data_IF_617268969374
#
_entry.id   IF_617268969374
#
_cell.length_a   1.000
_cell.length_b   1.000
_cell.length_c   1.000
_cell.angle_alpha   90.00
_cell.angle_beta   90.00
_cell.angle_gamma   90.00
#
_symmetry.space_group_name_H-M   'P 1'
#
loop_
_entity.id
_entity.type
_entity.pdbx_description
1 polymer ?
#
# COMPACT_ATOMS: atom_id res chain seq x y z
N UNK A 1 -3.22 20.86 -22.37
CA UNK A 1 -2.38 21.58 -21.35
C UNK A 1 -0.94 20.51 -21.44
N UNK A 2 -0.19 20.85 -20.73
CA UNK A 2 1.19 20.16 -20.50
C UNK A 2 1.04 19.44 -19.11
N UNK A 3 0.93 18.32 -18.78
CA UNK A 3 0.71 17.65 -17.42
C UNK A 3 1.81 18.18 -16.70
N UNK A 4 2.44 18.12 -15.61
CA UNK A 4 2.71 18.58 -14.43
C UNK A 4 3.17 17.55 -13.48
N UNK A 5 4.10 16.62 -13.75
CA UNK A 5 4.52 15.51 -12.43
C UNK A 5 4.33 15.93 -10.82
N UNK A 6 4.41 17.06 -10.96
CA UNK A 6 4.75 18.09 -8.98
C UNK A 6 3.86 18.62 -8.92
N UNK A 7 2.35 18.71 -9.63
CA UNK A 7 1.15 19.30 -9.30
C UNK A 7 0.78 19.09 -7.87
N UNK A 8 -0.02 19.98 -6.99
CA UNK A 8 -0.22 19.66 -6.22
C UNK A 8 -1.69 18.52 -6.06
N UNK A 9 -1.51 17.49 -5.28
CA UNK A 9 -2.41 16.55 -4.86
C UNK A 9 -2.74 16.54 -3.50
N UNK A 10 -2.21 17.11 -2.40
CA UNK A 10 -2.62 17.18 -1.28
C UNK A 10 -2.92 18.98 -0.91
N UNK A 11 -3.99 19.17 -0.35
CA UNK A 11 -4.00 20.48 0.33
C UNK A 11 -2.76 21.28 1.29
N UNK A 12 -2.16 21.94 1.87
CA UNK A 12 -1.63 22.47 2.63
C UNK A 12 -1.98 21.94 4.27
N UNK A 13 -2.79 21.15 4.62
CA UNK A 13 -3.15 20.40 6.15
C UNK A 13 -2.55 18.92 5.27
N UNK A 14 -1.85 19.00 4.38
CA UNK A 14 -1.72 17.34 4.15
C UNK A 14 -3.00 16.51 3.62
N UNK A 15 -3.91 16.61 3.38
CA UNK A 15 -5.65 16.12 3.30
C UNK A 15 -5.40 15.75 1.72
N UNK A 16 -5.98 14.76 1.08
CA UNK A 16 -5.85 14.21 -0.15
C UNK A 16 -7.00 15.01 -0.67
N UNK A 17 -6.60 15.66 -2.04
CA UNK A 17 -7.60 16.27 -3.06
C UNK A 17 -8.31 15.31 -3.95
N UNK A 18 -9.31 14.74 -4.01
CA UNK A 18 -9.13 13.66 -4.54
C UNK A 18 -9.24 13.57 -5.86
N UNK A 19 -9.75 14.60 -6.32
CA UNK A 19 -10.42 14.83 -8.23
C UNK A 19 -8.83 15.08 -8.58
N UNK A 20 -8.34 16.05 -8.44
CA UNK A 20 -6.74 16.07 -8.26
C UNK A 20 -6.08 15.75 -8.61
N UNK A 21 -6.12 14.10 -7.34
CA UNK A 21 -5.15 12.71 -7.03
C UNK A 21 -5.64 11.73 -8.53
N UNK A 22 -6.79 11.94 -8.35
CA UNK A 22 -7.33 10.16 -9.50
C UNK A 22 -7.01 10.71 -10.84
N UNK A 23 -7.26 12.30 -10.94
CA UNK A 23 -6.58 12.86 -12.17
C UNK A 23 -5.13 12.39 -12.41
N UNK A 24 -4.24 13.01 -11.57
CA UNK A 24 -2.62 12.84 -11.36
C UNK A 24 -2.18 11.35 -11.76
N UNK A 25 -3.28 10.03 -11.21
CA UNK A 25 -2.99 8.99 -11.13
C UNK A 25 -3.30 8.25 -12.30
N UNK A 26 -4.15 8.84 -13.06
CA UNK A 26 -4.89 8.85 -14.43
C UNK A 26 -3.78 9.39 -15.56
N UNK A 27 -3.51 9.99 -15.36
CA UNK A 27 -2.57 10.34 -16.29
C UNK A 27 -1.61 10.39 -16.54
N UNK A 28 -0.68 9.75 -15.04
CA UNK A 28 0.47 9.30 -14.91
C UNK A 28 0.70 8.07 -15.49
N UNK A 29 -0.43 7.04 -15.44
CA UNK A 29 -0.69 5.66 -15.81
C UNK A 29 -0.50 5.82 -17.53
N UNK A 30 -1.83 6.60 -17.84
CA UNK A 30 -1.71 6.88 -19.35
C UNK A 30 -0.46 6.99 -20.01
N UNK A 31 0.66 8.35 -19.30
CA UNK A 31 1.69 8.33 -20.32
C UNK A 31 3.11 7.26 -19.89
N UNK A 32 2.64 6.37 -18.65
CA UNK A 32 3.54 5.02 -18.43
C UNK A 32 3.42 4.43 -19.34
N UNK A 33 1.77 3.74 -19.33
CA UNK A 33 1.30 2.81 -21.01
C UNK A 33 1.46 2.93 -22.22
N UNK A 34 1.83 4.37 -22.67
CA UNK A 34 2.68 4.78 -23.46
C UNK A 34 3.74 4.92 -24.28
N UNK A 35 4.41 4.70 -22.46
CA UNK A 35 6.12 5.07 -23.05
C UNK A 35 6.57 3.86 -23.17
N UNK A 36 7.96 4.26 -24.07
CA UNK A 36 8.62 3.04 -24.46
C UNK A 36 9.00 2.03 -23.38
N UNK A 37 9.57 2.40 -22.37
CA UNK A 37 9.16 1.29 -21.15
C UNK A 37 7.49 0.47 -20.71
N UNK A 38 6.74 1.40 -20.99
CA UNK A 38 5.22 0.48 -20.53
C UNK A 38 4.95 -0.83 -21.92
N UNK A 39 4.96 -0.06 -23.11
CA UNK A 39 4.96 -0.94 -24.36
C UNK A 39 5.90 -1.99 -24.34
N UNK A 40 7.46 -1.89 -23.86
CA UNK A 40 7.84 -2.92 -23.80
C UNK A 40 7.91 -4.05 -23.05
N UNK A 41 6.99 -3.81 -22.15
CA UNK A 41 6.66 -4.20 -20.54
C UNK A 41 5.66 -5.24 -20.91
N UNK A 42 5.23 -4.69 -22.03
CA UNK A 42 3.57 -5.25 -22.26
C UNK A 42 3.69 -6.24 -23.39
N UNK A 43 5.01 -6.17 -24.73
CA UNK A 43 5.42 -7.02 -24.89
C UNK A 43 6.30 -7.77 -25.01
N UNK A 44 7.00 -7.60 -23.45
CA UNK A 44 7.60 -9.10 -22.95
C UNK A 44 6.42 -9.84 -22.28
N UNK A 45 4.96 -9.42 -22.47
CA UNK A 45 3.60 -10.67 -21.32
C UNK A 45 3.93 -9.69 -20.32
N UNK A 46 4.51 -8.41 -19.53
CA UNK A 46 4.01 -7.88 -18.81
C UNK A 46 2.92 -7.47 -18.52
N UNK A 47 1.93 -6.96 -17.47
CA UNK A 47 0.87 -6.18 -17.01
C UNK A 47 1.51 -4.76 -16.85
N UNK A 48 0.24 -4.12 -16.76
CA UNK A 48 0.18 -2.51 -16.20
C UNK A 48 -0.64 -2.49 -15.02
N UNK A 49 -0.29 -1.90 -13.91
CA UNK A 49 -0.63 -1.83 -12.96
C UNK A 49 -0.38 -1.66 -11.43
N UNK A 50 1.01 -2.17 -11.25
CA UNK A 50 1.65 -2.26 -9.83
C UNK A 50 1.96 -1.21 -9.76
N UNK A 51 2.22 -0.04 -10.46
CA UNK A 51 2.83 1.07 -11.00
C UNK A 51 1.77 2.12 -9.93
N UNK A 52 0.69 1.93 -10.80
CA UNK A 52 -0.81 2.43 -10.04
C UNK A 52 -1.56 2.08 -8.45
N UNK A 53 -1.14 1.30 -8.19
CA UNK A 53 -0.71 0.54 -6.47
C UNK A 53 0.03 1.23 -5.92
N UNK A 54 1.41 0.86 -6.44
CA UNK A 54 2.72 2.36 -5.80
C UNK A 54 2.52 3.18 -5.06
N UNK A 55 1.24 3.99 -6.79
CA UNK A 55 1.22 5.77 -6.32
C UNK A 55 0.01 5.70 -5.11
N UNK A 56 -0.98 4.96 -5.24
CA UNK A 56 -1.96 5.01 -4.33
C UNK A 56 -1.89 5.02 -3.17
N UNK A 57 -0.77 3.86 -2.69
CA UNK A 57 -0.52 3.33 -1.52
C UNK A 57 0.60 4.86 -1.07
N UNK A 58 1.46 5.20 -1.41
CA UNK A 58 1.99 6.29 -1.25
C UNK A 58 1.70 7.17 -0.98
N UNK A 59 0.59 7.94 -1.75
CA UNK A 59 -0.35 9.00 -1.76
C UNK A 59 -1.51 8.46 -0.90
N UNK A 60 -1.85 7.54 -0.50
CA UNK A 60 -3.09 7.75 0.58
C UNK A 60 -2.50 7.53 2.20
N UNK A 61 -1.12 6.12 2.48
CA UNK A 61 -0.56 6.24 3.43
C UNK A 61 0.70 7.00 3.99
N UNK A 62 1.47 7.63 3.08
CA UNK A 62 2.65 8.36 3.10
C UNK A 62 2.73 9.51 2.83
N UNK A 63 1.70 10.36 2.49
CA UNK A 63 1.45 11.66 1.59
C UNK A 63 2.19 11.73 0.67
N UNK A 64 2.73 11.35 -0.31
CA UNK A 64 3.91 11.29 -1.63
C UNK A 64 3.76 10.79 -2.69
N UNK A 65 4.31 11.71 -3.44
CA UNK A 65 4.00 11.33 -5.23
C UNK A 65 4.77 10.61 -5.35
N UNK A 66 5.12 10.17 -6.77
CA UNK A 66 6.52 9.54 -7.77
C UNK A 66 7.33 10.74 -7.39
N UNK A 67 6.74 11.80 -8.02
CA UNK A 67 8.11 12.77 -7.73
C UNK A 67 8.94 13.72 -6.29
N UNK A 68 7.88 12.96 -5.01
CA UNK A 68 8.52 13.53 -3.66
C UNK A 68 8.96 12.07 -2.99
N UNK A 69 8.77 10.75 -3.81
CA UNK A 69 8.82 9.58 -3.22
C UNK A 69 10.59 9.47 -2.75
N UNK A 70 11.05 9.04 -1.65
CA UNK A 70 12.45 9.15 -1.24
C UNK A 70 12.49 7.23 -1.38
N UNK A 71 13.45 6.76 -1.55
CA UNK A 71 13.78 5.62 -1.36
C UNK A 71 14.11 4.24 -0.23
N UNK A 72 13.66 5.64 1.24
CA UNK A 72 13.05 5.18 2.53
C UNK A 72 11.38 4.56 2.12
N UNK A 73 10.48 5.64 1.50
CA UNK A 73 9.21 5.50 1.56
C UNK A 73 9.24 4.41 0.58
N UNK A 74 9.83 4.10 -0.79
CA UNK A 74 10.16 3.22 -1.58
C UNK A 74 9.80 1.74 -0.73
N UNK A 75 10.91 1.89 0.10
CA UNK A 75 10.78 0.45 1.25
C UNK A 75 9.80 0.24 2.07
N UNK A 76 9.35 1.34 2.55
CA UNK A 76 8.05 1.05 2.94
C UNK A 76 6.66 0.63 2.20
N UNK A 77 6.82 1.15 1.09
CA UNK A 77 5.51 0.60 0.58
C UNK A 77 5.68 -0.63 0.02
N UNK A 78 6.93 -0.93 -0.48
CA UNK A 78 7.05 -2.28 -0.82
C UNK A 78 7.43 -3.48 0.42
N UNK A 79 7.72 -3.26 1.42
CA UNK A 79 8.03 -4.05 2.64
C UNK A 79 6.86 -4.10 3.58
N UNK A 80 6.12 -2.63 3.87
CA UNK A 80 4.83 -3.14 4.69
C UNK A 80 3.67 -2.59 4.45
N UNK A 81 3.87 -1.92 3.27
CA UNK A 81 2.04 -1.21 2.76
C UNK A 81 1.71 -2.69 1.94
N UNK A 82 2.41 -3.39 0.99
CA UNK A 82 2.38 -4.57 -0.06
C UNK A 82 1.35 -5.36 0.83
N UNK A 83 2.77 -6.11 1.77
CA UNK A 83 1.57 -7.33 2.08
C UNK A 83 0.72 -6.95 3.34
N UNK A 84 0.65 -5.77 3.46
CA UNK A 84 -0.22 -5.59 4.44
C UNK A 84 -1.70 -5.26 3.79
N UNK A 85 -0.92 -4.76 2.71
CA UNK A 85 -3.11 -4.51 2.22
C UNK A 85 -3.48 -5.21 0.76
N UNK A 86 -2.30 -5.57 -0.13
CA UNK A 86 -2.50 -6.01 -1.61
C UNK A 86 -2.90 -7.93 -1.38
N UNK A 87 -4.00 -7.86 -1.68
CA UNK A 87 -4.52 -9.44 -1.81
C UNK A 87 -4.48 -9.81 -3.07
N UNK A 88 -3.16 -10.27 -3.55
CA UNK A 88 -2.62 -10.98 -4.79
C UNK A 88 -2.07 -12.43 -4.83
N UNK A 89 -1.85 -13.01 -5.76
CA UNK A 89 -1.04 -14.10 -5.91
C UNK A 89 0.03 -14.08 -5.22
N UNK A 90 1.02 -14.79 -4.20
CA UNK A 90 2.16 -14.77 -4.04
C UNK A 90 3.31 -14.39 -4.93
N UNK A 91 3.12 -15.03 -5.99
CA UNK A 91 3.51 -15.17 -7.39
C UNK A 91 3.94 -13.65 -8.11
N UNK A 92 3.34 -12.68 -7.68
CA UNK A 92 3.77 -11.79 -8.40
C UNK A 92 4.54 -10.90 -8.15
N UNK A 93 5.41 -11.05 -6.97
CA UNK A 93 6.79 -9.84 -6.88
C UNK A 93 7.63 -9.23 -7.73
N UNK A 94 7.69 -10.93 -8.65
CA UNK A 94 8.80 -10.44 -9.66
C UNK A 94 8.31 -9.74 -10.71
N UNK A 95 6.87 -9.81 -11.01
CA UNK A 95 5.47 -8.70 -11.75
C UNK A 95 5.72 -7.38 -11.31
N UNK A 96 5.73 -7.03 -10.28
CA UNK A 96 6.24 -5.82 -9.37
C UNK A 96 7.02 -5.12 -9.57
N UNK A 97 8.27 -6.12 -9.22
CA UNK A 97 9.61 -5.54 -9.36
C UNK A 97 9.70 -5.06 -10.48
N UNK A 98 9.47 -5.83 -11.65
CA UNK A 98 10.03 -5.40 -13.06
C UNK A 98 9.03 -4.42 -13.94
N UNK A 99 7.78 -4.04 -13.23
CA UNK A 99 7.13 -2.78 -14.18
C UNK A 99 7.20 -2.23 -12.99
N UNK A 100 7.54 -2.16 -12.27
CA UNK A 100 8.25 -0.49 -10.92
C UNK A 100 9.80 -0.08 -11.72
N UNK A 101 10.08 -1.30 -11.91
CA UNK A 101 11.73 -1.08 -12.45
C UNK A 101 11.39 -0.09 -13.91
N UNK A 102 10.37 -0.69 -14.99
CA UNK A 102 9.89 0.09 -16.05
C UNK A 102 9.46 1.79 -15.72
N UNK A 103 8.17 1.65 -14.65
CA UNK A 103 7.71 2.69 -14.33
C UNK A 103 8.86 3.93 -13.52
N UNK A 104 10.13 3.76 -12.79
CA UNK A 104 10.62 4.79 -12.67
C UNK A 104 11.87 4.99 -13.45
N UNK A 105 12.24 3.98 -14.46
CA UNK A 105 12.93 4.12 -15.46
C UNK A 105 12.17 5.26 -16.64
N UNK A 106 11.10 4.71 -16.90
CA UNK A 106 10.17 6.18 -17.71
C UNK A 106 10.11 7.57 -16.99
N UNK A 107 10.41 7.25 -15.67
CA UNK A 107 9.97 8.78 -15.24
C UNK A 107 11.09 9.67 -14.66
N UNK A 108 12.66 8.48 -14.65
CA UNK A 108 13.62 9.47 -14.45
C UNK A 108 13.91 9.99 -16.16
N UNK A 109 13.20 9.88 -17.45
CA UNK A 109 13.88 9.69 -18.66
C UNK A 109 12.70 10.75 -19.22
N UNK A 110 11.34 10.75 -18.75
CA UNK A 110 10.45 11.68 -19.70
C UNK A 110 10.06 12.74 -18.24
N UNK A 111 10.49 12.55 -17.60
CA UNK A 111 10.18 13.96 -16.16
C UNK A 111 11.44 14.18 -15.53
N UNK A 112 12.45 13.74 -15.91
CA UNK A 112 13.71 14.40 -14.94
C UNK A 112 14.06 13.97 -13.53
N UNK A 113 13.27 13.18 -13.41
CA UNK A 113 13.11 12.66 -11.77
C UNK A 113 14.35 12.43 -10.94
N UNK A 114 15.18 13.63 -9.90
CA UNK A 114 16.36 13.32 -9.89
C UNK A 114 16.51 11.79 -8.58
N UNK A 115 14.72 11.94 -8.12
CA UNK A 115 14.91 10.80 -7.25
C UNK A 115 14.30 9.04 -7.66
N UNK A 116 14.46 9.32 -8.67
CA UNK A 116 14.03 8.09 -9.47
C UNK A 116 15.65 6.75 -9.34
N UNK A 117 16.61 7.33 -9.68
CA UNK A 117 17.76 6.44 -9.27
C UNK A 117 17.58 5.93 -8.10
N UNK A 118 17.25 6.25 -6.80
CA UNK A 118 17.20 6.06 -5.29
C UNK A 118 16.42 4.83 -5.44
N UNK A 119 15.13 5.20 -5.92
CA UNK A 119 13.99 4.08 -5.80
C UNK A 119 14.23 3.22 -6.96
N UNK A 120 15.24 2.93 -8.06
CA UNK A 120 15.39 2.15 -8.90
C UNK A 120 16.64 1.39 -7.80
N UNK A 121 17.78 1.67 -7.41
CA UNK A 121 18.08 1.10 -6.44
C UNK A 121 17.89 0.63 -5.16
N UNK A 122 16.31 0.60 -5.13
CA UNK A 122 15.85 -0.45 -4.42
C UNK A 122 15.02 -1.53 -4.86
N UNK A 123 14.86 -1.33 -6.61
CA UNK A 123 14.01 -2.54 -7.30
C UNK A 123 15.68 -3.58 -7.94
N UNK A 124 15.93 -4.57 -6.57
CA UNK A 124 16.85 -5.71 -7.00
C UNK A 124 15.89 -6.43 -7.19
N UNK A 125 17.25 -7.86 -7.49
CA UNK A 125 16.24 -9.69 -7.50
C UNK A 125 16.66 -9.84 -6.32
N UNK A 126 17.13 -9.45 -5.06
CA UNK A 126 17.17 -9.65 -3.76
C UNK A 126 15.75 -9.04 -3.04
N UNK A 127 15.35 -7.68 -3.93
CA UNK A 127 14.23 -7.31 -3.68
C UNK A 127 12.86 -7.41 -4.19
N UNK A 128 13.07 -8.77 -4.69
CA UNK A 128 11.93 -9.55 -4.97
C UNK A 128 11.83 -10.99 -4.43
N UNK A 129 12.86 -11.47 -4.10
CA UNK A 129 12.79 -12.71 -3.05
C UNK A 129 12.28 -12.11 -1.54
N UNK A 130 12.94 -11.06 -1.24
CA UNK A 130 12.09 -10.64 0.03
C UNK A 130 10.76 -10.02 -0.20
N UNK A 131 10.02 -9.44 -1.08
CA UNK A 131 9.26 -9.01 -1.58
C UNK A 131 7.85 -9.84 -1.39
N UNK A 132 8.31 -11.11 -1.90
CA UNK A 132 7.64 -12.45 -2.46
C UNK A 132 7.14 -12.91 -1.01
N UNK A 133 8.68 -13.37 -0.25
CA UNK A 133 8.74 -13.41 1.37
C UNK A 133 7.35 -13.33 2.61
N UNK A 134 7.70 -11.58 2.44
CA UNK A 134 6.64 -10.91 3.31
C UNK A 134 5.40 -10.32 2.65
N UNK A 135 5.24 -10.77 1.09
CA UNK A 135 3.88 -11.38 1.10
C UNK A 135 3.14 -12.74 0.86
N UNK A 136 3.88 -13.59 1.39
CA UNK A 136 3.08 -14.98 1.62
C UNK A 136 3.14 -14.96 3.38
N UNK A 137 3.44 -14.11 4.33
CA UNK A 137 3.74 -13.94 5.34
C UNK A 137 2.49 -13.69 6.15
N UNK A 138 1.43 -14.49 6.80
CA UNK A 138 0.09 -13.95 7.30
C UNK A 138 0.43 -13.12 8.18
N UNK A 139 1.56 -12.73 9.23
CA UNK A 139 2.12 -12.20 10.10
C UNK A 139 2.08 -10.50 9.90
N UNK A 140 2.24 -10.12 8.36
CA UNK A 140 2.67 -8.74 7.63
C UNK A 140 0.95 -8.46 7.18
N UNK A 141 -0.08 -9.38 7.42
CA UNK A 141 -1.05 -9.08 6.80
C UNK A 141 -2.37 -7.89 7.29
N UNK A 142 -2.42 -7.53 6.95
CA UNK A 142 -3.66 -6.10 7.57
C UNK A 142 -5.24 -7.46 7.87
N UNK A 143 -6.16 -6.62 8.54
CA UNK A 143 -6.94 -7.42 8.89
C UNK A 143 -7.69 -7.62 7.72
N UNK A 144 -8.22 -6.37 6.97
CA UNK A 144 -9.03 -6.47 5.25
C UNK A 144 -8.27 -8.11 4.81
N UNK A 145 -6.96 -8.19 4.37
CA UNK A 145 -5.92 -8.95 3.81
C UNK A 145 -6.11 -10.29 4.13
N UNK A 146 -6.12 -10.42 5.40
CA UNK A 146 -6.32 -11.68 6.28
C UNK A 146 -7.44 -12.31 6.07
N UNK A 147 -8.48 -11.20 6.77
CA UNK A 147 -9.92 -11.73 5.92
C UNK A 147 -10.45 -12.38 4.13
N UNK A 148 -9.88 -11.81 3.82
CA UNK A 148 -9.82 -12.31 2.18
C UNK A 148 -9.32 -13.71 1.80
N UNK A 149 -7.89 -13.51 2.22
CA UNK A 149 -6.72 -14.73 2.39
C UNK A 149 -7.61 -16.21 3.21
N UNK A 150 -8.58 -15.77 4.77
CA UNK A 150 -9.19 -16.61 5.17
C UNK A 150 -10.27 -17.08 3.80
N UNK A 151 -10.52 -16.01 3.56
CA UNK A 151 -12.15 -16.94 2.76
C UNK A 151 -12.07 -17.26 1.65
N UNK A 152 -10.29 -17.22 0.68
CA UNK A 152 -10.02 -18.31 -0.20
C UNK A 152 -9.52 -19.33 0.13
N UNK A 153 -9.17 -19.34 1.49
CA UNK A 153 -8.29 -21.02 2.30
C UNK A 153 -9.64 -21.31 2.33
N UNK A 154 -10.80 -21.19 2.92
CA UNK A 154 -11.84 -21.59 3.33
C UNK A 154 -12.54 -22.27 2.18
N UNK A 155 -12.39 -21.91 0.63
CA UNK A 155 -12.83 -22.68 -0.42
C UNK A 155 -13.87 -21.35 -1.13
N UNK A 156 -14.11 -20.03 -0.06
CA UNK A 156 -15.06 -19.16 -0.93
C UNK A 156 -14.03 -18.10 -1.78
N UNK A 157 -14.94 -18.13 -3.16
CA UNK A 157 -15.05 -17.16 -4.44
C UNK A 157 -14.69 -15.64 -3.49
N UNK A 158 -14.00 -15.08 -3.19
CA UNK A 158 -13.24 -13.59 -2.37
C UNK A 158 -13.27 -12.37 -3.82
N UNK A 159 -13.41 -13.22 -5.21
CA UNK A 159 -13.87 -12.40 -6.17
C UNK A 159 -15.35 -11.80 -6.46
N UNK A 160 -16.38 -12.61 -6.01
CA UNK A 160 -17.74 -12.18 -6.50
C UNK A 160 -18.41 -11.24 -4.88
N UNK A 161 -19.55 -10.50 -4.81
CA UNK A 161 -20.04 -10.00 -3.82
C UNK A 161 -20.88 -11.35 -3.08
N UNK A 162 -21.48 -12.22 -3.47
CA UNK A 162 -21.92 -13.30 -2.98
C UNK A 162 -21.23 -14.54 -2.27
N UNK A 163 -20.18 -14.69 -2.56
CA UNK A 163 -18.68 -15.10 -2.24
C UNK A 163 -18.16 -14.73 -0.65
N UNK A 164 -17.95 -13.14 -0.93
CA UNK A 164 -17.55 -12.77 0.20
C UNK A 164 -18.71 -12.48 1.25
N UNK A 165 -19.91 -12.34 0.63
CA UNK A 165 -20.99 -12.05 2.09
C UNK A 165 -21.32 -13.42 2.54
N UNK A 166 -21.03 -14.55 1.67
CA UNK A 166 -21.35 -16.22 2.81
C UNK A 166 -20.15 -16.44 3.37
N UNK A 167 -18.76 -15.71 3.34
CA UNK A 167 -17.83 -15.60 4.01
C UNK A 167 -17.94 -15.03 5.51
N UNK A 168 -18.75 -13.83 5.32
CA UNK A 168 -18.83 -12.69 6.21
C UNK A 168 -19.56 -13.37 7.15
N UNK A 169 -20.89 -14.34 6.82
CA UNK A 169 -21.61 -14.50 7.78
C UNK A 169 -21.02 -15.94 8.37
N UNK A 170 -20.28 -16.71 7.54
CA UNK A 170 -19.40 -18.00 8.08
C UNK A 170 -18.72 -17.33 9.30
N UNK A 171 -17.38 -16.11 8.66
CA UNK A 171 -16.76 -15.68 9.69
C UNK A 171 -17.53 -14.93 10.77
N UNK A 172 -18.38 -14.38 10.70
CA UNK A 172 -19.01 -13.73 12.17
C UNK A 172 -20.17 -15.01 13.09
N UNK A 173 -20.30 -15.91 12.62
CA UNK A 173 -20.80 -16.83 13.15
C UNK A 173 -19.75 -17.92 14.08
N UNK A 174 -18.61 -17.58 13.61
CA UNK A 174 -17.17 -18.33 14.41
C UNK A 174 -17.31 -17.34 15.31
N UNK A 175 -16.67 -16.01 15.41
CA UNK A 175 -16.31 -15.29 16.08
C UNK A 175 -17.42 -15.30 17.20
N UNK A 176 -18.62 -15.38 16.43
CA UNK A 176 -19.78 -15.22 17.78
C UNK A 176 -19.62 -16.54 18.87
N UNK A 177 -19.40 -17.71 18.06
CA UNK A 177 -19.15 -18.84 18.99
C UNK A 177 -17.72 -18.63 20.10
N UNK A 178 -16.58 -18.38 19.60
CA UNK A 178 -14.91 -18.05 20.26
C UNK A 178 -15.31 -17.44 21.65
N UNK A 179 -16.65 -16.50 21.02
CA UNK A 179 -16.44 -15.19 22.58
C UNK A 179 -17.89 -15.47 23.51
N UNK A 180 -18.63 -16.42 22.77
CA UNK A 180 -19.69 -17.30 23.69
C UNK A 180 -19.01 -18.43 24.29
N UNK A 181 -18.02 -18.88 24.22
CA UNK A 181 -16.99 -20.23 24.64
C UNK A 181 -16.15 -19.42 25.72
N UNK A 182 -15.57 -18.19 25.57
CA UNK A 182 -14.67 -17.36 26.27
C UNK A 182 -15.69 -16.84 27.38
N UNK A 183 -17.32 -16.42 27.12
CA UNK A 183 -17.39 -15.82 28.27
C UNK A 183 -18.07 -17.02 29.28
N UNK A 184 -18.25 -18.14 28.72
CA UNK A 184 -18.71 -19.78 29.45
C UNK A 184 -17.46 -20.02 30.20
N UNK A 185 -15.97 -20.07 29.80
CA UNK A 185 -15.23 -20.22 30.51
C UNK A 185 -14.46 -19.32 31.50
N UNK A 186 -14.83 -18.34 32.00
CA UNK A 186 -14.16 -17.70 32.98
C UNK A 186 -14.78 -17.63 34.51
N UNK A 187 -14.05 -17.76 35.19
CA UNK A 187 -14.38 -17.70 36.74
C UNK A 187 -14.24 -16.62 37.46
N UNK A 188 -15.19 -15.41 37.70
CA UNK A 188 -15.49 -14.39 38.26
C UNK A 188 -14.53 -14.09 39.14
N UNK A 189 -13.30 -13.42 38.54
CA UNK A 189 -13.06 -12.56 39.52
C UNK A 189 -12.03 -11.70 38.93
N UNK A 190 -12.40 -10.38 39.20
CA UNK A 190 -11.68 -8.94 39.07
C UNK A 190 -10.35 -8.34 38.29
N UNK A 191 -10.95 -7.08 37.47
CA UNK A 191 -9.98 -6.42 37.60
C UNK A 191 -8.20 -6.67 36.11
N UNK A 192 -8.36 -6.02 35.19
CA UNK A 192 -7.32 -5.11 34.33
C UNK A 192 -5.95 -5.39 34.60
N UNK A 193 -5.33 -5.88 33.47
CA UNK A 193 -4.86 -4.63 32.33
C UNK A 193 -4.10 -4.88 30.92
N UNK A 194 -4.61 -3.97 30.18
CA UNK A 194 -4.70 -3.35 28.91
C UNK A 194 -3.50 -4.02 27.99
N UNK A 195 -3.78 -4.71 26.59
CA UNK A 195 -3.92 -4.82 25.41
C UNK A 195 -2.68 -3.93 24.68
N UNK A 196 -1.65 -4.62 24.35
CA UNK A 196 -0.35 -3.74 23.65
C UNK A 196 -0.19 -3.36 22.10
N UNK A 197 -1.65 -4.11 21.57
CA UNK A 197 -1.88 -3.68 20.40
C UNK A 197 -2.50 -2.07 20.06
N UNK A 198 -3.00 -1.25 21.12
CA UNK A 198 -3.45 -0.13 20.75
C UNK A 198 -2.35 0.90 20.57
N UNK A 199 -0.86 0.46 20.93
CA UNK A 199 -0.19 1.77 21.00
C UNK A 199 0.59 1.95 19.91
N UNK A 200 0.38 1.18 18.61
CA UNK A 200 1.29 1.33 17.09
C UNK A 200 -0.06 2.29 16.23
N UNK A 201 -1.04 1.40 16.29
CA UNK A 201 -1.99 2.66 15.97
C UNK A 201 -2.36 4.36 16.46
N UNK A 202 -1.75 4.64 17.44
CA UNK A 202 -1.93 5.49 18.25
C UNK A 202 -0.42 6.28 17.48
N UNK A 203 0.61 5.51 17.68
CA UNK A 203 1.47 5.82 17.21
C UNK A 203 2.07 6.46 15.59
N UNK A 204 1.80 5.69 14.87
CA UNK A 204 1.43 6.41 13.51
C UNK A 204 0.55 7.63 13.13
N UNK A 205 -0.63 8.31 13.62
CA UNK A 205 -1.20 8.80 14.13
C UNK A 205 -0.36 10.35 14.61
N UNK A 206 0.20 9.67 15.97
CA UNK A 206 1.23 10.88 16.56
C UNK A 206 2.18 11.33 15.59
N UNK A 207 2.79 9.92 14.84
CA UNK A 207 3.73 10.54 13.72
C UNK A 207 3.61 11.54 12.35
N UNK A 208 2.27 10.77 11.99
CA UNK A 208 1.69 12.18 11.07
C UNK A 208 1.54 13.87 11.85
N UNK A 209 1.19 13.79 12.98
CA UNK A 209 0.52 15.03 13.58
C UNK A 209 2.16 15.69 14.16
N UNK A 210 3.32 14.93 14.39
CA UNK A 210 4.82 15.40 14.23
C UNK A 210 5.45 15.81 13.60
N UNK A 211 5.14 15.05 12.09
CA UNK A 211 5.65 15.62 10.93
C UNK A 211 5.06 17.14 10.55
N UNK A 212 3.97 17.03 10.64
CA UNK A 212 3.23 18.31 10.13
C UNK A 212 3.94 19.72 11.16
N UNK A 213 3.69 19.68 12.73
CA UNK A 213 4.26 20.34 13.33
C UNK A 213 5.55 20.64 13.30
N UNK A 214 6.32 19.83 12.58
CA UNK A 214 7.85 20.51 12.61
C UNK A 214 8.13 21.31 11.38
N UNK A 215 7.09 21.15 10.17
CA UNK A 215 7.22 21.68 9.02
C UNK A 215 6.56 23.21 9.58
N UNK A 216 5.33 23.54 10.30
CA UNK A 216 4.66 24.66 10.63
C UNK A 216 5.80 25.08 11.48
N UNK A 217 6.73 24.88 12.11
CA UNK A 217 7.53 25.78 13.25
C UNK A 217 8.67 25.71 12.06
N UNK A 218 8.74 25.24 11.34
CA UNK A 218 10.34 25.93 10.76
C UNK A 218 9.83 27.13 9.42
N UNK A 219 8.60 27.24 9.17
CA UNK A 219 7.63 28.33 8.61
C UNK A 219 7.50 29.46 9.10
N UNK A 220 7.32 29.51 10.36
CA UNK A 220 7.22 30.75 11.21
C UNK A 220 8.48 31.17 11.83
N UNK A 221 9.53 30.63 11.52
CA UNK A 221 10.70 31.17 11.77
C UNK A 221 11.89 31.87 10.45
N UNK A 222 11.25 31.96 9.66
CA UNK A 222 11.71 32.93 8.57
C UNK A 222 11.12 34.28 7.91
#
# INVERSE_FOLDING_TARGET
>A
MSFDIQQPVFNPDGEYLEDAAMHYREVVMERFAESAEGLELVHQGGTIGWADTLIELGMGYLAVTPATMTAAEMREVLFELFPRKVSADPGCAQEIVTELRAFWTFLQGEYGLRNADACLRVLTTATTRRLEREMQDPANFGLAKAFVMQGWASGFDMTTSDGMQAWAETYNAGVRIDRQRTLDEVPRATSSPTSRASRTAAASRRKLAQRSRRINRKKRGR
#
